data_IF_395269550633
#
_entry.id   IF_395269550633
#
_cell.length_a   1.000
_cell.length_b   1.000
_cell.length_c   1.000
_cell.angle_alpha   90.00
_cell.angle_beta   90.00
_cell.angle_gamma   90.00
#
_symmetry.space_group_name_H-M   'P 1'
#
loop_
_entity.id
_entity.type
_entity.pdbx_description
1 polymer ?
#
# COMPACT_ATOMS: atom_id res chain seq x y z
N UNK A 1 2.45 -12.67 0.21
CA UNK A 1 1.24 -11.76 -0.38
C UNK A 1 0.92 -13.07 -1.31
N UNK A 2 -0.10 -13.43 -1.59
CA UNK A 2 -0.84 -14.16 -2.70
C UNK A 2 -2.23 -13.52 -3.36
N UNK A 3 -1.98 -13.09 -4.60
CA UNK A 3 -2.60 -13.09 -5.64
C UNK A 3 -3.62 -13.52 -5.75
N UNK A 4 -4.74 -12.92 -6.24
CA UNK A 4 -6.24 -14.39 -7.06
C UNK A 4 -5.73 -14.72 -8.12
N UNK A 5 -5.03 -14.61 -8.60
CA UNK A 5 -4.39 -15.29 -9.81
C UNK A 5 -3.47 -16.51 -9.25
N UNK A 6 -3.20 -16.70 -7.90
CA UNK A 6 -2.59 -17.74 -7.16
C UNK A 6 -1.19 -17.61 -6.98
N UNK A 7 -0.56 -16.57 -7.89
CA UNK A 7 1.25 -15.91 -7.74
C UNK A 7 1.15 -15.54 -6.34
N UNK A 8 2.49 -16.46 -5.66
CA UNK A 8 3.14 -15.47 -4.46
C UNK A 8 4.11 -14.47 -4.73
N UNK A 9 3.62 -13.01 -4.46
CA UNK A 9 4.71 -11.68 -4.42
C UNK A 9 4.83 -11.49 -3.22
N UNK A 10 5.85 -10.78 -3.20
CA UNK A 10 6.44 -9.87 -2.43
C UNK A 10 5.91 -8.15 -3.07
N UNK A 11 5.44 -7.39 -2.05
CA UNK A 11 5.12 -5.82 -2.28
C UNK A 11 5.40 -5.27 -1.26
N UNK A 12 5.78 -3.93 -1.59
CA UNK A 12 6.13 -2.53 -0.80
C UNK A 12 5.10 -2.15 0.09
N UNK A 13 5.30 -1.67 0.82
CA UNK A 13 3.90 -0.90 1.91
C UNK A 13 4.83 0.74 1.89
N UNK A 14 4.15 1.69 0.54
CA UNK A 14 4.74 2.70 0.88
C UNK A 14 4.38 3.67 2.03
N UNK A 15 4.60 4.45 2.43
CA UNK A 15 4.58 5.72 3.56
C UNK A 15 4.78 5.05 5.23
N UNK A 16 4.43 5.91 5.83
CA UNK A 16 4.86 5.94 7.30
C UNK A 16 3.62 4.96 7.91
N UNK A 17 4.25 3.72 8.67
CA UNK A 17 3.07 3.19 9.52
C UNK A 17 1.92 2.60 8.81
N UNK A 18 1.83 1.44 8.94
CA UNK A 18 0.13 0.52 8.08
C UNK A 18 -0.36 -0.38 9.80
N UNK A 19 -1.48 -0.61 9.25
CA UNK A 19 -1.97 -1.30 9.76
C UNK A 19 -2.73 -2.88 9.61
N UNK A 20 -1.99 -3.01 8.86
CA UNK A 20 -2.39 -4.63 7.94
C UNK A 20 -2.00 -5.44 9.06
N UNK A 21 -2.70 -6.75 9.04
CA UNK A 21 -2.29 -7.75 9.53
C UNK A 21 -2.24 -9.35 8.80
N UNK A 22 -2.30 -10.44 9.10
CA UNK A 22 -2.24 -11.21 8.55
C UNK A 22 -3.76 -11.87 7.55
N UNK A 23 -3.70 -12.23 6.84
CA UNK A 23 -5.14 -12.31 6.04
C UNK A 23 -5.76 -11.31 5.43
N UNK A 24 -5.17 -9.59 5.87
CA UNK A 24 -5.81 -8.69 5.08
C UNK A 24 -5.45 -8.49 3.48
N UNK A 25 -6.78 -8.19 3.16
CA UNK A 25 -7.02 -8.42 1.64
C UNK A 25 -6.58 -6.40 1.31
N UNK A 26 -5.15 -7.12 0.04
CA UNK A 26 -4.99 -5.19 -0.03
C UNK A 26 -5.01 -5.45 -1.63
N UNK A 27 -5.13 -3.80 -1.77
CA UNK A 27 -5.22 -3.56 -3.64
C UNK A 27 -3.56 -3.25 -4.11
N UNK A 28 -3.11 -4.34 -4.93
CA UNK A 28 -1.33 -3.96 -5.79
C UNK A 28 -1.43 -3.68 -6.91
N UNK A 29 -0.71 -2.64 -7.27
CA UNK A 29 0.02 -2.23 -8.57
C UNK A 29 1.44 -2.13 -8.65
N UNK A 30 1.87 -2.73 -9.48
CA UNK A 30 3.33 -2.19 -10.15
C UNK A 30 3.71 -1.10 -10.03
N UNK A 31 5.26 -1.76 -9.88
CA UNK A 31 6.17 -0.46 -9.06
C UNK A 31 7.04 -1.25 -8.80
N UNK A 32 8.53 -1.02 -9.51
CA UNK A 32 9.77 -1.31 -8.30
C UNK A 32 9.90 -0.36 -7.68
N UNK A 33 10.80 -1.27 -6.53
CA UNK A 33 11.27 -0.21 -5.34
C UNK A 33 13.00 -0.67 -6.03
N UNK A 34 13.50 0.67 -6.08
CA UNK A 34 14.86 0.39 -6.28
C UNK A 34 15.91 -0.50 -5.54
N UNK A 35 15.78 -0.28 -4.08
CA UNK A 35 15.91 -0.90 -2.87
C UNK A 35 16.47 -2.04 -2.39
N UNK A 36 15.15 -2.46 -3.17
CA UNK A 36 14.82 -3.89 -2.82
C UNK A 36 14.90 -4.77 -3.68
N UNK A 37 15.51 -6.06 -3.88
CA UNK A 37 15.75 -6.62 -4.98
C UNK A 37 14.34 -7.69 -4.63
N UNK A 38 13.64 -8.20 -5.90
CA UNK A 38 12.70 -9.09 -5.55
C UNK A 38 11.23 -8.16 -5.48
N UNK A 39 11.61 -7.05 -5.04
CA UNK A 39 10.11 -6.59 -4.80
C UNK A 39 9.45 -5.42 -6.28
N UNK A 40 8.80 -6.22 -7.04
CA UNK A 40 8.13 -5.14 -8.04
C UNK A 40 6.74 -4.86 -7.76
N UNK A 41 6.40 -4.77 -6.87
CA UNK A 41 5.29 -4.61 -6.28
C UNK A 41 4.64 -3.45 -5.49
N UNK A 42 3.96 -2.70 -5.42
CA UNK A 42 3.49 -1.99 -4.03
C UNK A 42 2.20 -1.73 -4.33
N UNK A 43 1.63 -1.84 -2.56
CA UNK A 43 0.47 -1.91 -2.34
C UNK A 43 -0.10 -0.51 -2.32
N UNK A 44 -1.51 -0.05 -2.95
CA UNK A 44 -1.96 1.01 -2.93
C UNK A 44 -2.69 1.35 -1.68
N UNK A 45 -3.01 2.52 -0.77
CA UNK A 45 -3.12 2.88 0.17
C UNK A 45 -4.59 3.48 0.18
N UNK A 46 -5.23 3.02 0.94
CA UNK A 46 -6.69 3.89 1.60
C UNK A 46 -8.18 3.14 -0.12
N UNK A 47 -7.75 1.90 0.37
CA UNK A 47 -8.15 0.80 -0.91
C UNK A 47 -8.21 -0.64 0.19
N UNK A 48 -9.27 -1.22 -0.08
CA UNK A 48 -9.57 -2.30 0.86
C UNK A 48 -8.83 -2.12 2.06
N UNK A 49 -8.69 -3.21 2.85
CA UNK A 49 -8.00 -3.17 4.38
C UNK A 49 -7.09 -2.25 4.57
N UNK A 50 -6.59 -1.54 3.77
CA UNK A 50 -5.37 -0.58 3.54
C UNK A 50 -5.73 0.69 4.13
N UNK A 51 -5.62 0.97 5.30
CA UNK A 51 -5.48 2.56 5.53
C UNK A 51 -4.77 3.73 5.06
N UNK A 52 -5.12 5.37 5.12
CA UNK A 52 -4.37 5.78 4.70
C UNK A 52 -3.30 6.13 5.39
N UNK A 53 -2.30 6.73 4.89
CA UNK A 53 -1.25 7.38 6.40
C UNK A 53 -1.99 8.65 6.85
N UNK A 54 -1.61 8.67 8.43
CA UNK A 54 -2.46 9.69 9.09
C UNK A 54 -1.76 10.69 8.36
N UNK A 55 -2.33 11.80 9.47
CA UNK A 55 -1.45 13.43 8.96
C UNK A 55 -0.61 13.57 7.55
N UNK A 56 -1.25 12.70 7.14
CA UNK A 56 -0.70 13.41 5.74
C UNK A 56 -1.34 14.22 5.21
N UNK A 57 -0.32 15.70 5.00
CA UNK A 57 -0.93 16.94 4.12
C UNK A 57 -0.73 17.36 2.96
N UNK A 58 0.71 16.64 2.59
CA UNK A 58 1.16 16.62 0.72
C UNK A 58 0.97 15.49 0.39
N UNK A 59 0.71 14.98 -0.76
CA UNK A 59 0.81 13.91 -1.58
C UNK A 59 -0.14 12.96 -1.18
N UNK A 60 -1.22 13.28 -0.85
CA UNK A 60 -2.61 12.81 -0.25
C UNK A 60 -3.20 11.76 -1.27
N UNK A 61 -2.91 12.07 -2.43
CA UNK A 61 -3.55 10.73 -3.78
C UNK A 61 -2.78 9.57 -3.44
N UNK A 62 -1.60 9.74 -3.00
CA UNK A 62 -0.27 8.40 -3.38
C UNK A 62 -0.75 7.59 -1.73
N UNK A 63 -1.11 8.04 -1.13
CA UNK A 63 -0.85 7.84 0.76
C UNK A 63 -2.58 7.29 1.19
N UNK A 64 -3.31 7.61 0.18
CA UNK A 64 -4.89 7.14 0.67
C UNK A 64 -5.35 7.92 1.90
N UNK A 65 -4.86 9.65 1.81
CA UNK A 65 -4.83 10.35 2.82
C UNK A 65 -6.47 11.30 2.42
N UNK A 66 -7.31 11.67 2.93
CA UNK A 66 -8.79 12.27 2.75
C UNK A 66 -8.62 13.58 3.26
N UNK A 67 -8.70 14.61 2.15
CA UNK A 67 -8.86 15.94 2.34
C UNK A 67 -9.23 16.38 4.03
N UNK A 68 -8.71 16.91 5.03
CA UNK A 68 -9.09 16.95 5.99
C UNK A 68 -10.06 18.91 5.62
N UNK A 69 -11.61 18.29 5.76
CA UNK A 69 -12.25 19.33 6.02
C UNK A 69 -12.11 20.44 7.39
N UNK A 70 -11.27 21.66 7.10
CA UNK A 70 -11.73 22.74 8.02
C UNK A 70 -13.06 23.30 7.85
#
# INVERSE_FOLDING_TARGET
MRLSTGIEVTAYIPGEGHNLQEHSIVLVRGGRVKDLPGVRYHIVRGSLDTQGVKGRQQARSKYGAKKEKK
#
